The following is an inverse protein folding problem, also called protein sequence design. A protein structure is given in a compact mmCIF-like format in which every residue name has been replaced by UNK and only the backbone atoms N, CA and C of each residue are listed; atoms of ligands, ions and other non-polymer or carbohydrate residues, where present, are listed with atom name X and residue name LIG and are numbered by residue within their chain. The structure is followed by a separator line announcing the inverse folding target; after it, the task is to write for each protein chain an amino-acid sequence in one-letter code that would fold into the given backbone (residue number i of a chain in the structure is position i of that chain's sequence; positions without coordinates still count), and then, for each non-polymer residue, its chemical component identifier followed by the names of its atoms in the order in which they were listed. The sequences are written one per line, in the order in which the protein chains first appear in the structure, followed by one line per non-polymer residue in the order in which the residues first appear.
data_IF_277669104102
#
_entry.id   IF_277669104102
#
_cell.length_a   1.000
_cell.length_b   1.000
_cell.length_c   1.000
_cell.angle_alpha   90.00
_cell.angle_beta   90.00
_cell.angle_gamma   90.00
#
_symmetry.space_group_name_H-M   'P 1'
#
loop_
_entity.id
_entity.type
_entity.pdbx_description
1 polymer ?
#
# COMPACT_ATOMS: atom_id res chain seq x y z
N UNK A 1 -11.44 -10.14 -34.68
CA UNK A 1 -11.13 -9.21 -33.57
C UNK A 1 -10.04 -8.66 -32.89
N UNK A 2 -9.50 -7.52 -33.36
CA UNK A 2 -8.33 -6.48 -33.18
C UNK A 2 -8.05 -6.77 -31.68
N UNK A 3 -7.21 -8.30 -30.66
CA UNK A 3 -6.67 -7.88 -29.15
C UNK A 3 -5.66 -7.29 -29.83
N UNK A 4 -5.15 -5.72 -29.48
CA UNK A 4 -4.47 -5.12 -29.43
C UNK A 4 -2.86 -5.48 -28.63
N UNK A 5 -1.84 -5.78 -29.42
CA UNK A 5 -0.58 -6.00 -28.46
C UNK A 5 0.02 -5.38 -27.17
N UNK A 6 -1.06 -4.34 -26.63
CA UNK A 6 -1.23 -3.25 -25.58
C UNK A 6 -1.77 -3.68 -24.28
N UNK A 7 -2.45 -4.95 -24.88
CA UNK A 7 -3.36 -5.88 -23.48
C UNK A 7 -2.44 -7.16 -23.32
N UNK A 8 -1.32 -7.82 -23.96
CA UNK A 8 -0.46 -8.65 -23.80
C UNK A 8 0.39 -8.13 -23.60
N UNK A 9 0.92 -6.59 -22.94
CA UNK A 9 2.49 -6.21 -22.66
C UNK A 9 2.42 -5.21 -21.70
N UNK A 10 1.35 -4.82 -21.41
CA UNK A 10 1.42 -3.66 -20.10
C UNK A 10 1.26 -4.19 -18.69
N UNK A 11 1.22 -5.59 -18.63
CA UNK A 11 0.83 -5.69 -16.71
C UNK A 11 2.23 -6.95 -16.75
N UNK A 12 2.70 -7.18 -17.31
CA UNK A 12 3.92 -7.88 -16.65
C UNK A 12 5.56 -7.16 -16.16
N UNK A 13 5.94 -6.51 -16.75
CA UNK A 13 7.15 -5.04 -16.36
C UNK A 13 6.93 -4.45 -15.46
N UNK A 14 5.57 -3.53 -15.99
CA UNK A 14 4.81 -2.63 -14.44
C UNK A 14 4.96 -3.11 -13.26
N UNK A 15 4.01 -4.51 -13.11
CA UNK A 15 3.60 -5.01 -12.12
C UNK A 15 5.29 -5.49 -11.26
N UNK A 16 5.59 -6.10 -12.13
CA UNK A 16 7.46 -6.38 -11.55
C UNK A 16 7.98 -4.68 -10.74
N UNK A 17 7.96 -3.84 -11.60
CA UNK A 17 8.95 -2.75 -10.95
C UNK A 17 8.18 -1.77 -9.77
N UNK A 18 6.97 -1.96 -9.86
CA UNK A 18 6.02 -1.56 -8.95
C UNK A 18 6.23 -2.57 -7.42
N UNK A 19 6.27 -4.02 -7.92
CA UNK A 19 6.42 -4.70 -6.83
C UNK A 19 7.96 -4.21 -5.97
N UNK A 20 8.62 -4.11 -7.09
CA UNK A 20 9.87 -3.98 -6.23
C UNK A 20 10.48 -2.74 -5.84
N UNK A 21 9.44 -1.65 -6.62
CA UNK A 21 9.88 -0.69 -5.89
C UNK A 21 8.90 -0.76 -4.31
N UNK A 22 8.05 -0.81 -4.49
CA UNK A 22 6.98 -1.06 -2.82
C UNK A 22 8.12 -2.20 -2.02
N UNK A 23 8.61 -3.00 -2.08
CA UNK A 23 9.54 -3.48 -1.85
C UNK A 23 10.85 -3.06 -1.01
N UNK A 24 11.43 -2.28 -1.90
CA UNK A 24 12.50 -1.30 -1.97
C UNK A 24 12.35 -0.42 -0.67
N UNK A 25 11.32 0.42 -0.95
CA UNK A 25 10.87 1.84 -0.31
C UNK A 25 10.32 1.13 1.01
N UNK A 26 9.37 -0.22 1.09
CA UNK A 26 9.26 -0.55 2.10
C UNK A 26 10.43 -1.09 3.15
N UNK A 27 11.07 -1.67 3.13
CA UNK A 27 12.33 -1.96 3.49
C UNK A 27 13.22 -1.22 4.48
N UNK A 28 13.49 -0.06 3.06
CA UNK A 28 14.01 1.32 3.42
C UNK A 28 13.19 2.02 5.00
N UNK A 29 11.62 2.03 4.65
CA UNK A 29 11.06 2.56 5.73
C UNK A 29 11.03 2.07 6.76
N UNK A 30 10.49 0.55 6.95
CA UNK A 30 10.67 -0.68 7.51
C UNK A 30 11.50 -0.69 8.54
N UNK A 31 13.22 -0.88 8.28
CA UNK A 31 14.13 -1.16 8.76
C UNK A 31 14.95 -0.37 8.57
N UNK A 32 15.87 0.51 7.49
CA UNK A 32 16.84 1.16 7.37
C UNK A 32 17.07 2.85 8.00
N UNK A 33 15.59 3.56 7.06
CA UNK A 33 15.74 4.64 8.13
C UNK A 33 15.13 4.60 9.99
N UNK A 34 14.02 3.88 10.08
CA UNK A 34 14.38 3.34 11.79
C UNK A 34 15.94 3.07 12.04
N UNK A 35 16.18 2.39 11.74
CA UNK A 35 17.89 1.61 11.97
C UNK A 35 18.53 2.97 12.21
N UNK A 36 18.64 3.99 10.95
CA UNK A 36 19.77 5.10 10.86
C UNK A 36 19.37 6.38 11.89
N UNK A 37 18.07 6.04 13.08
CA UNK A 37 17.37 7.35 13.10
C UNK A 37 18.27 6.83 14.33
N UNK A 38 17.51 5.52 15.24
CA UNK A 38 18.30 5.46 16.34
C UNK A 38 19.29 4.90 16.47
N UNK A 39 20.68 4.75 15.81
CA UNK A 39 22.07 5.26 15.68
C UNK A 39 22.14 6.54 15.76
N UNK A 40 21.87 7.00 14.60
CA UNK A 40 22.27 8.87 14.84
C UNK A 40 22.10 9.44 16.15
N UNK A 41 20.83 9.36 17.25
CA UNK A 41 20.46 9.78 17.87
C UNK A 41 21.16 8.84 19.91
N UNK A 42 22.17 7.52 19.24
CA UNK A 42 22.32 7.12 20.29
C UNK A 42 24.14 7.94 20.37
N UNK A 43 24.15 8.26 19.23
CA UNK A 43 25.54 9.15 19.14
C UNK A 43 25.83 10.26 20.13
N UNK A 44 24.72 10.90 19.81
CA UNK A 44 24.07 12.57 20.22
C UNK A 44 23.76 12.39 21.95
N UNK A 45 23.13 11.13 22.37
CA UNK A 45 22.36 11.18 23.80
C UNK A 45 23.60 11.12 25.01
N UNK A 46 24.55 10.12 24.35
CA UNK A 46 26.32 9.95 25.12
C UNK A 46 26.50 11.27 25.24
N UNK A 47 26.31 12.09 25.03
CA UNK A 47 26.65 13.91 25.47
C UNK A 47 26.20 14.82 25.65
N UNK A 48 24.62 13.89 26.02
CA UNK A 48 23.78 15.03 26.77
C UNK A 48 22.72 14.25 27.71
N UNK A 49 22.71 14.57 29.38
CA UNK A 49 22.16 13.94 30.63
C UNK A 49 20.63 14.27 29.93
N UNK A 50 19.58 13.48 29.37
CA UNK A 50 18.09 13.44 29.33
C UNK A 50 17.28 14.63 28.73
N UNK A 51 16.72 14.59 27.66
CA UNK A 51 15.13 14.90 27.57
C UNK A 51 14.40 13.69 27.60
N UNK A 52 13.50 13.29 27.98
CA UNK A 52 12.76 12.09 28.13
C UNK A 52 11.92 12.13 26.81
N UNK A 53 11.75 13.31 26.97
CA UNK A 53 10.29 14.22 25.43
C UNK A 53 10.71 13.52 24.93
N UNK A 54 12.51 13.46 24.28
CA UNK A 54 13.34 13.41 22.88
C UNK A 54 13.25 11.73 23.06
N UNK A 55 13.45 11.30 23.41
CA UNK A 55 13.27 9.53 23.71
C UNK A 55 11.62 9.11 23.43
N UNK A 56 11.16 9.94 23.66
CA UNK A 56 9.35 10.04 22.59
C UNK A 56 9.16 10.27 22.03
N UNK A 57 9.57 11.29 21.49
CA UNK A 57 9.57 11.31 19.80
C UNK A 57 10.12 10.56 18.95
N UNK A 58 11.08 10.17 19.65
CA UNK A 58 11.86 9.05 18.52
C UNK A 58 11.22 7.91 18.38
N UNK A 59 10.67 7.44 19.84
CA UNK A 59 9.87 6.41 19.83
C UNK A 59 8.74 6.04 18.68
N UNK A 60 7.80 7.48 18.49
CA UNK A 60 6.96 7.45 17.62
C UNK A 60 7.16 7.85 16.35
N UNK A 61 8.61 8.64 15.71
CA UNK A 61 8.92 8.60 14.48
C UNK A 61 9.29 7.30 14.20
N UNK A 62 10.32 6.61 14.81
CA UNK A 62 10.62 5.11 14.45
C UNK A 62 9.11 4.22 14.22
N UNK A 63 8.37 4.46 14.95
CA UNK A 63 6.91 3.53 14.82
C UNK A 63 6.24 3.79 13.80
N UNK A 64 6.16 5.44 13.27
CA UNK A 64 5.32 6.24 12.07
C UNK A 64 6.00 5.25 10.55
N UNK A 65 7.76 5.58 10.74
CA UNK A 65 8.20 4.89 9.10
C UNK A 65 8.23 3.21 9.56
N UNK A 66 8.15 2.43 10.54
CA UNK A 66 7.98 1.36 10.30
C UNK A 66 6.46 0.93 10.10
N UNK A 67 5.17 1.64 10.33
CA UNK A 67 4.22 1.13 9.62
C UNK A 67 4.07 1.38 8.31
N UNK A 68 4.40 2.77 7.82
CA UNK A 68 4.67 3.40 6.40
C UNK A 68 5.54 2.31 5.53
N UNK A 69 6.04 1.67 6.09
CA UNK A 69 7.23 0.42 5.95
C UNK A 69 6.87 -0.76 5.33
N UNK A 70 5.55 -1.16 6.28
CA UNK A 70 5.12 -2.34 6.43
C UNK A 70 3.73 -2.27 5.21
N UNK A 71 2.88 -1.06 5.69
CA UNK A 71 2.30 -0.58 4.27
C UNK A 71 2.31 -0.85 3.27
N UNK A 72 3.33 -0.48 2.64
CA UNK A 72 4.13 -0.67 1.46
C UNK A 72 4.96 -1.82 1.25
N UNK A 73 5.26 -2.78 2.18
CA UNK A 73 6.45 -3.84 2.02
C UNK A 73 5.05 -5.45 1.83
N UNK A 74 4.07 -5.29 2.40
CA UNK A 74 3.25 -6.06 2.08
C UNK A 74 2.55 -6.24 1.21
N UNK A 75 1.58 -5.27 0.60
CA UNK A 75 1.48 -5.32 -0.80
C UNK A 75 2.50 -5.40 -1.89
N UNK A 76 3.65 -4.71 -1.74
CA UNK A 76 4.87 -5.31 -2.91
C UNK A 76 4.91 -6.88 -2.86
N UNK A 77 5.00 -6.95 -1.51
CA UNK A 77 5.70 -8.79 -0.98
C UNK A 77 4.45 -9.56 -1.83
N UNK A 78 3.21 -9.36 -1.64
CA UNK A 78 2.14 -9.87 -2.24
C UNK A 78 2.09 -10.11 -3.54
N UNK A 79 2.10 -8.92 -3.98
CA UNK A 79 2.44 -9.05 -5.66
C UNK A 79 3.24 -9.78 -6.65
N UNK A 80 4.77 -9.74 -5.81
CA UNK A 80 5.82 -10.39 -6.17
C UNK A 80 5.53 -11.51 -5.79
N UNK A 81 4.72 -12.81 -4.56
CA UNK A 81 4.55 -14.01 -4.71
C UNK A 81 3.61 -14.18 -5.69
N UNK A 82 2.19 -13.49 -6.04
CA UNK A 82 1.67 -13.71 -6.78
C UNK A 82 2.19 -14.01 -8.57
N UNK A 83 2.91 -12.33 -8.59
CA UNK A 83 4.04 -13.23 -9.99
C UNK A 83 4.72 -14.35 -10.41
N UNK A 84 5.35 -14.75 -9.15
CA UNK A 84 5.87 -15.98 -8.80
C UNK A 84 5.09 -16.70 -9.33
N UNK A 85 3.95 -17.26 -8.35
CA UNK A 85 3.09 -18.33 -9.17
C UNK A 85 2.67 -17.96 -10.03
N UNK A 86 2.33 -17.32 -10.65
CA UNK A 86 1.99 -16.81 -12.33
C UNK A 86 3.10 -17.48 -12.84
N UNK A 87 4.06 -17.46 -13.02
CA UNK A 87 5.37 -18.08 -13.80
C UNK A 87 5.22 -19.45 -13.47
N UNK A 88 4.71 -20.49 -12.14
CA UNK A 88 4.58 -21.74 -12.26
C UNK A 88 3.66 -21.84 -13.11
N UNK A 89 2.73 -21.31 -12.40
CA UNK A 89 0.71 -21.51 -13.38
C UNK A 89 1.02 -21.71 -14.96
N UNK A 90 2.02 -20.91 -15.24
CA UNK A 90 2.23 -20.91 -16.81
C UNK A 90 2.83 -22.31 -17.34
N UNK A 91 4.26 -22.64 -16.40
CA UNK A 91 4.81 -23.93 -16.50
C UNK A 91 3.67 -25.34 -16.93
N UNK A 92 2.62 -25.18 -15.44
CA UNK A 92 1.76 -26.38 -15.06
C UNK A 92 0.67 -26.82 -15.58
N UNK A 93 -0.17 -25.60 -16.03
CA UNK A 93 -1.17 -24.68 -16.64
C UNK A 93 -1.56 -23.88 -17.07
N UNK A 94 -1.01 -23.55 -18.23
CA UNK A 94 -1.28 -22.56 -19.56
C UNK A 94 -2.32 -22.16 -19.51
N UNK A 95 -3.44 -23.31 -19.92
CA UNK A 95 -5.24 -22.86 -20.00
C UNK A 95 -5.48 -21.73 -18.96
N UNK A 96 -4.93 -21.86 -17.98
CA UNK A 96 -5.53 -20.90 -16.85
C UNK A 96 -4.54 -19.81 -16.15
N UNK A 97 -3.69 -19.63 -17.02
CA UNK A 97 -2.65 -18.49 -17.19
C UNK A 97 -3.41 -16.73 -17.07
N UNK A 98 -4.12 -16.64 -18.08
CA UNK A 98 -5.44 -15.55 -18.22
C UNK A 98 -6.10 -15.47 -17.11
N UNK A 99 -6.86 -16.69 -16.56
CA UNK A 99 -7.57 -16.52 -15.00
C UNK A 99 -6.87 -16.14 -13.94
N UNK A 100 -5.49 -16.64 -13.89
CA UNK A 100 -4.36 -16.53 -12.82
C UNK A 100 -4.56 -14.78 -12.90
N UNK A 101 -3.47 -14.06 -13.51
CA UNK A 101 -3.09 -12.79 -14.40
C UNK A 101 -4.18 -11.90 -13.65
N UNK A 102 -5.53 -12.16 -14.16
CA UNK A 102 -6.68 -11.77 -13.76
C UNK A 102 -6.54 -11.25 -12.14
N UNK A 103 -6.68 -12.36 -11.59
CA UNK A 103 -6.44 -12.02 -10.32
C UNK A 103 -5.15 -10.97 -9.37
N UNK A 104 -3.97 -11.64 -10.39
CA UNK A 104 -2.96 -10.75 -9.90
C UNK A 104 -3.31 -9.19 -10.15
N UNK A 105 -4.05 -8.87 -11.35
CA UNK A 105 -4.11 -7.55 -11.75
C UNK A 105 -5.12 -7.45 -10.88
N UNK A 106 -6.89 -7.94 -10.55
CA UNK A 106 -7.26 -7.70 -9.28
C UNK A 106 -6.53 -7.23 -8.24
N UNK A 107 -6.08 -8.16 -7.56
CA UNK A 107 -5.55 -7.58 -6.08
C UNK A 107 -4.67 -6.45 -5.87
N UNK A 108 -3.28 -6.76 -6.96
CA UNK A 108 -2.46 -5.89 -6.88
C UNK A 108 -3.75 -4.38 -7.39
N UNK A 109 -4.65 -4.06 -8.07
CA UNK A 109 -4.98 -2.94 -8.29
C UNK A 109 -5.88 -2.31 -7.11
N UNK A 110 -6.80 -3.26 -6.36
CA UNK A 110 -7.38 -3.31 -5.29
C UNK A 110 -6.52 -3.00 -3.98
N UNK A 111 -4.94 -3.61 -3.46
CA UNK A 111 -4.54 -3.09 -2.84
C UNK A 111 -3.58 -1.56 -3.01
N UNK A 112 -3.45 -1.18 -4.32
CA UNK A 112 -3.19 0.47 -4.66
C UNK A 112 -4.21 1.03 -4.38
N UNK A 113 -5.33 0.84 -4.62
CA UNK A 113 -6.42 2.02 -4.41
C UNK A 113 -6.96 1.98 -3.12
N UNK A 114 -6.84 1.31 -2.37
CA UNK A 114 -7.48 1.06 -1.13
C UNK A 114 -6.27 1.67 0.22
N UNK A 115 -5.21 1.06 -0.43
CA UNK A 115 -3.59 2.43 0.56
C UNK A 115 -3.78 3.93 0.15
N UNK A 116 -4.69 4.28 -1.14
CA UNK A 116 -5.00 5.55 -1.19
C UNK A 116 -6.53 5.90 -0.24
N UNK A 117 -7.59 5.39 -0.70
CA UNK A 117 -8.58 5.84 0.13
C UNK A 117 -8.92 5.28 0.97
N UNK A 118 -8.48 4.42 2.22
CA UNK A 118 -8.70 4.04 3.45
C UNK A 118 -8.00 5.03 4.67
N UNK A 119 -6.40 5.67 4.24
CA UNK A 119 -5.97 7.02 5.35
C UNK A 119 -7.20 8.20 4.81
N UNK A 120 -7.89 8.39 3.60
CA UNK A 120 -8.49 9.35 2.92
C UNK A 120 -9.38 9.47 3.95
N UNK A 121 -10.21 8.39 3.83
CA UNK A 121 -11.65 7.93 4.78
C UNK A 121 -11.48 8.35 6.39
N UNK A 122 -10.52 8.14 6.72
CA UNK A 122 -10.60 8.45 8.51
C UNK A 122 -9.59 9.31 8.75
N UNK A 123 -8.88 10.68 8.00
CA UNK A 123 -8.32 11.82 8.21
C UNK A 123 -8.83 12.47 9.12
N UNK A 124 -10.20 12.70 8.83
CA UNK A 124 -11.21 13.89 9.44
C UNK A 124 -11.62 12.98 10.44
N UNK A 125 -12.35 12.12 10.75
CA UNK A 125 -13.15 11.70 11.87
C UNK A 125 -11.68 11.23 13.03
N UNK A 126 -10.30 10.93 12.62
CA UNK A 126 -8.96 10.98 13.54
C UNK A 126 -8.61 12.32 13.89
N UNK A 127 -8.84 13.63 13.17
CA UNK A 127 -8.55 14.77 13.34
C UNK A 127 -9.67 15.32 14.09
N UNK A 128 -11.12 14.71 14.21
CA UNK A 128 -11.89 14.98 15.41
C UNK A 128 -11.76 14.33 17.15
N UNK A 129 -10.98 13.45 16.81
CA UNK A 129 -10.40 12.34 17.67
C UNK A 129 -9.39 13.12 18.68
N UNK A 130 -8.15 14.47 18.25
CA UNK A 130 -7.29 14.83 18.66
C UNK A 130 -7.95 15.89 20.04
N UNK A 131 -7.14 16.06 20.97
CA UNK A 131 -6.92 17.06 21.70
C UNK A 131 -6.94 18.59 21.09
N UNK A 132 -7.51 19.41 21.86
CA UNK A 132 -7.78 21.14 21.03
C UNK A 132 -6.73 21.93 20.65
N UNK A 133 -5.51 21.03 21.80
CA UNK A 133 -4.27 21.95 21.36
C UNK A 133 -3.79 21.84 19.97
N UNK A 134 -3.88 20.40 19.67
CA UNK A 134 -3.42 19.87 18.28
C UNK A 134 -4.37 20.45 17.25
N UNK A 135 -5.63 20.60 17.32
CA UNK A 135 -6.69 21.01 16.32
C UNK A 135 -6.18 22.83 16.17
N UNK A 136 -6.09 23.17 16.74
CA UNK A 136 -5.21 24.82 16.78
C UNK A 136 -4.35 25.08 16.30
N UNK A 137 -3.27 23.64 16.17
CA UNK A 137 -2.21 24.28 15.29
C UNK A 137 -2.42 23.78 14.06
N UNK A 138 -3.33 23.05 13.49
CA UNK A 138 -3.90 22.81 12.00
C UNK A 138 -4.86 23.43 11.66
N UNK A 139 -5.08 24.82 12.26
CA UNK A 139 -6.26 25.85 11.69
C UNK A 139 -6.50 26.03 10.53
N UNK A 140 -5.04 26.13 9.26
CA UNK A 140 -5.12 26.27 8.33
C UNK A 140 -5.92 25.03 7.82
N UNK A 141 -5.23 24.17 7.63
CA UNK A 141 -5.65 22.57 6.92
C UNK A 141 -6.85 21.60 7.20
N UNK A 142 -7.33 22.47 8.45
CA UNK A 142 -8.62 21.93 9.35
C UNK A 142 -9.67 21.97 7.97
N UNK A 143 -9.92 23.12 7.06
CA UNK A 143 -10.51 23.06 6.13
C UNK A 143 -10.59 21.97 4.97
N UNK A 144 -9.51 21.48 4.83
CA UNK A 144 -8.73 20.77 3.77
C UNK A 144 -9.50 18.98 4.14
N UNK A 145 -9.07 19.17 5.46
CA UNK A 145 -9.65 17.38 6.10
C UNK A 145 -11.07 17.05 5.46
N UNK A 146 -12.12 17.64 5.87
CA UNK A 146 -13.28 17.01 5.78
C UNK A 146 -13.51 16.80 4.12
N UNK A 147 -13.09 17.42 3.34
CA UNK A 147 -12.81 17.45 1.69
C UNK A 147 -11.95 16.43 1.06
N UNK A 148 -10.84 16.28 2.09
CA UNK A 148 -10.23 14.53 1.76
C UNK A 148 -11.07 13.78 2.29
N UNK A 149 -11.54 13.57 3.19
CA UNK A 149 -12.84 12.75 3.49
C UNK A 149 -13.24 12.17 3.03
N UNK A 150 -14.45 12.91 2.52
CA UNK A 150 -15.67 12.56 1.26
C UNK A 150 -14.80 12.16 0.34
N UNK A 151 -13.69 12.81 -0.66
CA UNK A 151 -12.98 12.30 -1.59
C UNK A 151 -12.70 11.11 -0.97
N UNK A 152 -12.26 11.01 0.04
CA UNK A 152 -11.65 9.09 0.22
C UNK A 152 -13.02 8.24 0.15
N UNK A 153 -13.83 8.54 1.06
CA UNK A 153 -15.47 7.76 0.90
C UNK A 153 -16.29 7.76 -0.03
N UNK A 154 -15.96 8.95 -1.29
CA UNK A 154 -16.54 8.45 -2.57
C UNK A 154 -15.76 7.64 -3.18
N UNK A 155 -14.26 7.28 -3.30
CA UNK A 155 -13.50 6.49 -3.90
C UNK A 155 -13.41 5.14 -3.36
N UNK A 156 -13.46 5.18 -1.84
CA UNK A 156 -13.83 4.00 -1.02
C UNK A 156 -15.44 3.29 -1.63
N UNK A 157 -16.67 4.09 -1.96
CA UNK A 157 -17.30 3.54 -2.98
C UNK A 157 -17.33 3.00 -4.21
N UNK A 158 -16.60 3.89 -4.96
CA UNK A 158 -16.24 3.58 -6.11
C UNK A 158 -15.56 2.25 -6.41
N UNK A 159 -14.55 2.13 -5.36
CA UNK A 159 -13.82 1.35 -5.48
C UNK A 159 -14.38 -0.31 -5.02
N UNK A 160 -15.43 -0.14 -4.77
CA UNK A 160 -16.36 -1.33 -3.95
C UNK A 160 -17.12 -1.70 -5.36
N UNK A 161 -17.87 -0.59 -5.70
CA UNK A 161 -18.20 -1.05 -6.98
C UNK A 161 -17.68 -1.60 -8.34
N UNK A 162 -16.80 -1.04 -8.75
CA UNK A 162 -15.94 -1.51 -9.68
C UNK A 162 -15.04 -2.73 -9.14
N UNK A 163 -15.03 -3.17 -8.05
CA UNK A 163 -14.21 -4.64 -7.62
C UNK A 163 -15.25 -5.42 -7.80
N UNK A 164 -16.86 -5.09 -7.58
CA UNK A 164 -17.76 -5.57 -7.42
C UNK A 164 -17.87 -6.41 -8.86
N UNK A 165 -17.82 -5.56 -9.72
CA UNK A 165 -18.77 -5.21 -11.28
C UNK A 165 -17.20 -6.45 -11.96
N UNK A 166 -15.94 -5.86 -11.60
CA UNK A 166 -14.80 -6.80 -12.18
C UNK A 166 -14.78 -8.36 -11.39
N UNK A 167 -15.32 -8.02 -10.08
CA UNK A 167 -15.46 -9.55 -10.00
C UNK A 167 -16.17 -10.83 -10.49
N UNK A 168 -17.64 -9.76 -10.73
CA UNK A 168 -18.50 -10.76 -11.22
C UNK A 168 -18.70 -11.34 -12.31
N UNK A 169 -17.34 -10.40 -13.55
CA UNK A 169 -16.72 -10.64 -14.73
C UNK A 169 -15.11 -11.63 -14.83
N UNK A 170 -15.46 -12.21 -13.60
CA UNK A 170 -14.23 -12.66 -13.61
C UNK A 170 -14.04 -14.19 -14.84
N UNK A 171 -12.70 -14.40 -15.03
CA UNK A 171 -12.46 -15.91 -15.54
C UNK A 171 -12.72 -16.87 -14.66
N UNK A 172 -13.08 -17.90 -15.26
CA UNK A 172 -13.27 -18.98 -14.49
C UNK A 172 -12.04 -19.85 -14.49
N UNK A 173 -11.77 -20.60 -13.83
CA UNK A 173 -10.29 -21.10 -13.59
C UNK A 173 -11.14 -22.56 -14.62
N UNK A 174 -10.37 -23.39 -15.48
CA UNK A 174 -10.98 -24.07 -15.49
C UNK A 174 -10.05 -25.88 -14.97
N UNK A 175 -11.17 -26.53 -14.85
CA UNK A 175 -10.42 -27.97 -14.40
C UNK A 175 -9.73 -28.44 -15.43
N UNK A 176 -8.38 -29.18 -15.04
CA UNK A 176 -7.49 -29.79 -15.72
C UNK A 176 -9.01 -31.14 -16.55
N UNK A 177 -9.43 -31.27 -17.93
CA UNK A 177 -9.36 -32.72 -18.15
C UNK A 177 -8.26 -33.15 -18.84
N UNK A 178 -7.70 -33.83 -17.91
CA UNK A 178 -6.84 -34.53 -18.63
C UNK A 178 -7.07 -36.06 -17.53
#
# INVERSE_FOLDING_TARGET
MRTSLYFIFKGKAGFWAFAIIFIITGVIFAFVVPELITHAETDSIQNRAQDVSAAADLSVMTFVFRLLGWILLVPGATVFILIIVASIIKIKSPQNEGAFFWWINFTGGMMGALLFAIPSMFIYPIFLLLPENIKQQAKNTSMILPLFTIVGIIAGIAIFFIARSQYRGRPRWTGKTS
#
